data_IF_460296971219
#
_entry.id   IF_460296971219
#
_cell.length_a   1.000
_cell.length_b   1.000
_cell.length_c   1.000
_cell.angle_alpha   90.00
_cell.angle_beta   90.00
_cell.angle_gamma   90.00
#
_symmetry.space_group_name_H-M   'P 1'
#
loop_
_entity.id
_entity.type
_entity.pdbx_description
1 polymer ?
#
# COMPACT_ATOMS: atom_id res chain seq x y z
N UNK A 1 2.82 -18.70 -25.27
CA UNK A 1 3.26 -17.99 -26.98
C UNK A 1 1.91 -17.33 -27.30
N UNK A 2 2.17 -16.26 -27.89
CA UNK A 2 0.80 -16.06 -28.29
C UNK A 2 0.89 -15.91 -29.80
N UNK A 3 0.00 -16.75 -30.58
CA UNK A 3 -0.35 -16.70 -32.02
C UNK A 3 -1.26 -15.99 -32.40
N UNK A 4 -1.32 -15.40 -33.53
CA UNK A 4 -2.46 -14.49 -34.35
C UNK A 4 -3.31 -15.52 -34.86
N UNK A 5 -4.88 -15.26 -34.90
CA UNK A 5 -5.43 -16.08 -35.60
C UNK A 5 -6.40 -15.54 -36.19
N UNK A 6 -6.38 -16.04 -37.48
CA UNK A 6 -7.08 -15.35 -38.72
C UNK A 6 -8.85 -16.08 -38.81
N UNK A 7 -9.92 -15.39 -38.91
CA UNK A 7 -10.94 -16.39 -39.70
C UNK A 7 -11.26 -16.30 -41.10
N UNK A 8 -11.38 -16.97 -41.48
CA UNK A 8 -11.32 -17.47 -43.36
C UNK A 8 -13.12 -17.51 -43.26
N UNK A 9 -14.00 -16.85 -44.09
CA UNK A 9 -15.33 -17.26 -44.56
C UNK A 9 -14.70 -17.03 -46.18
N UNK A 10 -15.44 -18.57 -46.97
CA UNK A 10 -15.32 -18.80 -47.71
C UNK A 10 -15.98 -20.48 -47.34
N UNK A 11 -16.96 -20.91 -48.79
CA UNK A 11 -17.09 -21.90 -49.25
C UNK A 11 -16.05 -22.55 -49.73
N UNK A 12 -15.87 -23.93 -49.17
CA UNK A 12 -14.88 -24.78 -49.93
C UNK A 12 -15.50 -25.98 -50.62
N UNK A 13 -14.87 -25.68 -51.93
CA UNK A 13 -14.91 -26.01 -53.07
C UNK A 13 -13.63 -26.53 -53.76
N UNK A 14 -13.61 -27.68 -54.08
CA UNK A 14 -12.49 -28.79 -54.29
C UNK A 14 -11.78 -28.36 -55.61
N UNK A 15 -11.81 -27.64 -56.72
CA UNK A 15 -11.81 -27.44 -58.25
C UNK A 15 -11.17 -26.35 -58.11
N UNK A 16 -10.19 -26.12 -58.62
CA UNK A 16 -9.04 -25.57 -59.75
C UNK A 16 -8.92 -24.04 -59.92
N UNK A 17 -9.11 -23.56 -58.37
CA UNK A 17 -8.95 -21.60 -59.15
C UNK A 17 -8.48 -21.58 -57.25
N UNK A 18 -7.41 -20.46 -58.24
CA UNK A 18 -7.15 -19.71 -56.79
C UNK A 18 -7.76 -18.92 -56.36
N UNK A 19 -8.73 -18.85 -55.43
CA UNK A 19 -9.30 -17.84 -54.91
C UNK A 19 -8.48 -17.13 -54.10
N UNK A 20 -8.22 -15.79 -54.40
CA UNK A 20 -7.87 -14.41 -53.76
C UNK A 20 -9.01 -14.42 -52.76
N UNK A 21 -8.03 -14.47 -51.02
CA UNK A 21 -8.94 -14.49 -50.18
C UNK A 21 -8.33 -12.74 -49.56
N UNK A 22 -9.42 -11.78 -49.19
CA UNK A 22 -9.31 -10.83 -48.44
C UNK A 22 -9.12 -11.36 -47.35
N UNK A 23 -7.72 -11.13 -46.38
CA UNK A 23 -7.57 -10.66 -45.21
C UNK A 23 -7.12 -9.80 -44.43
N UNK A 24 -8.75 -9.62 -43.97
CA UNK A 24 -8.83 -8.36 -42.63
C UNK A 24 -8.58 -8.61 -41.54
N UNK A 25 -7.53 -7.95 -41.13
CA UNK A 25 -6.72 -7.93 -39.91
C UNK A 25 -7.45 -7.53 -38.79
N UNK A 26 -7.92 -8.06 -38.08
CA UNK A 26 -8.98 -8.40 -36.67
C UNK A 26 -8.12 -7.75 -35.80
N UNK A 27 -8.18 -6.18 -35.93
CA UNK A 27 -7.55 -4.68 -34.63
C UNK A 27 -8.34 -5.57 -33.06
N UNK A 28 -7.93 -5.93 -31.87
CA UNK A 28 -8.87 -6.26 -30.63
C UNK A 28 -9.20 -4.99 -30.49
N UNK A 29 -10.34 -4.68 -30.58
CA UNK A 29 -11.09 -3.37 -29.94
C UNK A 29 -11.16 -3.31 -28.49
N UNK A 30 -10.21 -3.70 -27.71
CA UNK A 30 -9.60 -3.96 -26.44
C UNK A 30 -8.72 -3.91 -26.15
N UNK A 31 -7.48 -2.90 -25.61
CA UNK A 31 -6.23 -2.92 -25.11
C UNK A 31 -6.74 -3.52 -24.19
N UNK A 32 -6.05 -4.94 -23.89
CA UNK A 32 -5.69 -5.71 -22.51
C UNK A 32 -5.16 -4.64 -21.50
N UNK A 33 -6.34 -4.27 -20.65
CA UNK A 33 -6.58 -3.61 -19.57
C UNK A 33 -4.80 -4.31 -18.21
N UNK A 34 -3.94 -3.33 -18.45
CA UNK A 34 -3.07 -3.59 -17.64
C UNK A 34 -3.49 -4.23 -16.37
N UNK A 35 -3.37 -5.45 -16.06
CA UNK A 35 -3.98 -6.00 -14.51
C UNK A 35 -3.50 -4.85 -13.65
N UNK A 36 -3.92 -3.97 -12.53
CA UNK A 36 -3.30 -3.16 -11.71
C UNK A 36 -2.25 -3.80 -11.42
N UNK A 37 -1.26 -3.23 -11.14
CA UNK A 37 0.74 -4.33 -10.62
C UNK A 37 0.02 -4.02 -9.25
N UNK A 38 -0.07 -4.98 -8.93
CA UNK A 38 -0.60 -5.26 -7.24
C UNK A 38 0.76 -5.54 -6.56
N UNK A 39 1.31 -4.54 -6.33
CA UNK A 39 2.28 -4.18 -5.73
C UNK A 39 1.99 -5.16 -4.63
N UNK A 40 2.73 -6.44 -4.16
CA UNK A 40 2.31 -7.91 -2.62
C UNK A 40 2.54 -7.04 -1.58
N UNK A 41 3.82 -5.61 -1.46
CA UNK A 41 4.24 -5.24 -0.48
C UNK A 41 3.33 -4.15 -0.13
N UNK A 42 2.23 -3.62 -1.11
CA UNK A 42 1.61 -2.72 -0.57
C UNK A 42 -0.06 -2.81 0.01
N UNK A 43 -0.17 -3.77 0.46
CA UNK A 43 -1.50 -4.16 1.25
C UNK A 43 -2.25 -3.73 2.03
N UNK A 44 -3.15 -2.26 1.66
CA UNK A 44 -3.54 -1.69 2.61
C UNK A 44 -4.72 -2.24 2.86
N UNK A 45 -4.63 -2.75 4.04
CA UNK A 45 -6.07 -3.29 4.80
C UNK A 45 -6.75 -1.81 5.75
N UNK A 46 -8.19 -2.17 5.99
CA UNK A 46 -8.78 -1.22 7.07
C UNK A 46 -8.17 -0.73 8.27
N UNK A 47 -7.81 0.28 8.75
CA UNK A 47 -7.34 0.41 10.44
C UNK A 47 -6.14 1.30 9.97
N UNK A 48 -4.73 1.55 11.22
CA UNK A 48 -3.66 1.84 11.08
C UNK A 48 -2.99 0.76 10.05
N UNK A 49 -2.29 1.69 9.30
CA UNK A 49 -1.07 1.30 8.06
C UNK A 49 0.16 1.56 9.02
N UNK A 50 1.32 1.44 8.72
CA UNK A 50 2.63 1.72 8.78
C UNK A 50 3.58 1.91 7.63
N UNK A 51 4.01 2.92 7.29
CA UNK A 51 4.92 2.54 6.11
C UNK A 51 6.05 3.00 6.15
N UNK A 52 7.26 2.09 5.66
CA UNK A 52 8.72 1.84 5.76
C UNK A 52 9.27 1.69 4.65
N UNK A 53 11.00 1.45 4.66
CA UNK A 53 11.69 0.90 3.26
C UNK A 53 12.07 -0.47 4.00
N UNK A 54 11.91 -1.45 2.97
CA UNK A 54 12.31 -2.56 3.21
C UNK A 54 14.50 -2.75 3.02
N UNK A 55 14.95 -2.64 4.02
CA UNK A 55 15.96 -2.69 3.68
C UNK A 55 17.24 -4.23 3.99
N UNK A 56 16.20 -5.55 4.02
CA UNK A 56 16.96 -7.02 3.35
C UNK A 56 17.31 -6.94 2.17
N UNK A 57 18.21 -7.06 1.76
CA UNK A 57 18.77 -7.27 0.28
C UNK A 57 18.36 -8.34 -0.51
N UNK A 58 17.83 -9.63 0.32
CA UNK A 58 17.25 -10.93 -0.20
C UNK A 58 15.76 -10.60 -0.40
N UNK A 59 15.15 -9.64 0.14
CA UNK A 59 13.90 -9.47 -0.05
C UNK A 59 13.89 -8.92 -1.33
N UNK A 60 12.30 -9.33 -1.93
CA UNK A 60 12.02 -8.92 -3.38
C UNK A 60 11.56 -6.98 -2.98
N UNK A 61 10.96 -6.95 -2.12
CA UNK A 61 10.80 -5.46 -1.81
C UNK A 61 12.00 -4.67 -1.38
N UNK A 62 13.18 -5.14 -1.33
CA UNK A 62 14.23 -4.50 -0.89
C UNK A 62 14.34 -3.27 -1.55
N UNK A 63 14.79 -1.91 -0.84
CA UNK A 63 14.47 -0.32 -1.05
C UNK A 63 13.24 -0.12 -1.52
N UNK A 64 12.03 -1.04 -1.80
CA UNK A 64 10.78 -0.76 -1.79
C UNK A 64 10.03 0.00 -0.46
N UNK A 65 9.19 0.66 -0.84
CA UNK A 65 8.20 1.18 0.30
C UNK A 65 7.63 0.03 0.68
N UNK A 66 7.20 -0.06 1.76
CA UNK A 66 6.02 -1.26 2.30
C UNK A 66 5.21 -0.83 3.01
N UNK A 67 3.91 -1.42 3.30
CA UNK A 67 2.69 -1.11 3.73
C UNK A 67 2.68 -2.23 4.89
N UNK A 68 2.58 -1.82 6.23
CA UNK A 68 2.41 -2.92 7.45
C UNK A 68 1.29 -2.70 7.91
N UNK A 69 -0.36 -3.70 7.30
CA UNK A 69 -1.26 -2.93 8.08
C UNK A 69 -1.27 -3.62 9.51
N UNK A 70 -1.44 -2.86 10.66
CA UNK A 70 -1.74 -3.46 12.00
C UNK A 70 -3.39 -3.18 12.30
N UNK A 71 -4.16 -2.52 11.47
CA UNK A 71 -5.16 -2.91 11.43
C UNK A 71 -5.83 -2.22 12.86
N UNK A 72 -7.50 -2.49 13.50
CA UNK A 72 -8.21 -1.50 13.87
C UNK A 72 -7.66 -2.02 15.65
N UNK A 73 -6.81 -1.08 16.16
CA UNK A 73 -6.30 -1.24 17.58
C UNK A 73 -5.76 0.03 18.49
N UNK A 74 -5.05 0.39 19.87
CA UNK A 74 -4.40 1.04 20.04
C UNK A 74 -2.84 0.39 19.83
N UNK A 75 -2.41 1.69 19.01
CA UNK A 75 -0.72 1.29 19.16
C UNK A 75 0.57 2.35 19.61
N UNK A 76 1.27 1.97 20.43
CA UNK A 76 2.06 3.08 20.96
C UNK A 76 3.32 3.06 19.78
N UNK A 77 3.63 3.94 19.16
CA UNK A 77 4.46 4.51 18.07
C UNK A 77 5.71 4.87 18.62
N UNK A 78 6.29 4.55 19.98
CA UNK A 78 7.29 4.36 20.78
C UNK A 78 7.75 3.25 21.10
N UNK A 79 6.76 2.73 21.46
CA UNK A 79 7.10 1.32 22.43
C UNK A 79 6.64 0.14 21.65
N UNK A 80 5.55 0.27 21.14
CA UNK A 80 5.34 -1.28 19.83
C UNK A 80 5.84 -1.16 18.50
N UNK A 81 6.92 -0.22 18.19
CA UNK A 81 7.81 -0.03 17.05
C UNK A 81 9.02 -1.04 16.99
N UNK A 82 8.55 -2.20 17.03
CA UNK A 82 9.48 -3.22 17.19
C UNK A 82 9.73 -4.45 16.08
N UNK A 83 10.95 -5.21 16.22
CA UNK A 83 11.27 -5.95 15.11
C UNK A 83 10.17 -7.57 15.31
N UNK A 84 8.94 -7.12 16.62
CA UNK A 84 8.05 -8.11 16.89
C UNK A 84 6.50 -8.17 16.00
N UNK A 85 6.79 -6.63 15.70
CA UNK A 85 5.03 -6.12 14.80
C UNK A 85 5.84 -5.93 14.25
N UNK A 86 6.37 -4.88 13.63
CA UNK A 86 6.37 -3.61 12.50
C UNK A 86 7.40 -4.55 11.28
N UNK A 87 6.98 -5.27 10.70
CA UNK A 87 7.63 -6.25 9.39
C UNK A 87 7.68 -6.10 8.05
N UNK A 88 8.62 -5.95 7.19
CA UNK A 88 8.27 -6.22 5.91
C UNK A 88 7.18 -7.62 5.60
N UNK A 89 6.05 -7.11 5.17
CA UNK A 89 4.93 -8.51 4.63
C UNK A 89 5.45 -9.28 3.64
N UNK A 90 6.92 -9.02 2.80
CA UNK A 90 7.56 -10.12 1.81
C UNK A 90 8.43 -10.84 2.83
N UNK A 91 9.37 -10.22 3.50
CA UNK A 91 10.28 -11.16 4.34
C UNK A 91 10.56 -10.95 5.64
N UNK A 92 9.61 -10.34 6.33
CA UNK A 92 9.02 -10.38 8.03
C UNK A 92 10.56 -9.71 8.92
N UNK A 93 11.04 -9.32 7.98
CA UNK A 93 12.60 -8.67 8.51
C UNK A 93 12.09 -6.93 9.38
N UNK A 94 12.57 -6.88 10.53
CA UNK A 94 12.04 -5.52 10.78
C UNK A 94 12.21 -4.17 10.19
N UNK A 95 11.56 -3.45 9.83
CA UNK A 95 10.96 -2.27 8.95
C UNK A 95 11.00 -1.55 9.97
N UNK A 96 11.78 0.30 9.65
CA UNK A 96 11.58 1.49 10.54
C UNK A 96 10.60 2.44 9.67
N UNK A 97 9.92 2.85 10.51
CA UNK A 97 8.68 3.41 10.38
C UNK A 97 8.84 5.01 9.48
N UNK A 98 8.69 5.09 9.11
CA UNK A 98 8.83 6.73 8.07
C UNK A 98 7.39 6.98 8.25
N UNK A 99 6.33 6.51 7.80
CA UNK A 99 4.61 7.30 8.16
C UNK A 99 4.05 6.14 8.26
N UNK A 100 2.68 6.68 8.90
CA UNK A 100 1.93 6.17 9.93
C UNK A 100 0.42 6.96 8.21
N UNK A 101 -0.16 5.79 8.54
CA UNK A 101 -1.69 5.84 7.31
C UNK A 101 -2.70 5.38 8.17
N UNK A 102 -4.31 5.87 7.95
CA UNK A 102 -5.35 5.66 8.18
C UNK A 102 -6.27 5.39 7.43
N UNK A 103 -7.21 4.03 7.03
CA UNK A 103 -7.68 3.76 5.76
C UNK A 103 -9.00 2.93 6.45
N UNK A 104 -10.68 3.23 5.87
CA UNK A 104 -11.78 2.88 6.08
C UNK A 104 -11.72 2.31 7.61
N UNK A 105 -11.48 3.65 8.38
CA UNK A 105 -11.78 3.62 9.98
C UNK A 105 -12.02 4.75 10.62
N UNK A 106 -12.22 5.22 11.71
CA UNK A 106 -12.24 5.94 12.87
C UNK A 106 -10.42 6.25 13.48
N UNK A 107 -10.00 7.07 13.66
CA UNK A 107 -9.02 7.11 14.41
C UNK A 107 -8.60 8.79 15.33
N UNK A 108 -7.95 8.27 16.33
CA UNK A 108 -7.50 9.60 16.41
C UNK A 108 -5.87 9.49 17.25
N UNK A 109 -5.48 10.27 18.11
CA UNK A 109 -4.14 10.45 18.54
C UNK A 109 -4.01 11.12 19.74
N UNK A 110 -2.88 10.73 20.83
CA UNK A 110 -2.75 11.99 21.40
C UNK A 110 -1.34 11.42 21.57
N UNK A 111 -0.73 12.58 22.44
CA UNK A 111 1.38 12.65 22.36
C UNK A 111 1.85 13.13 23.41
N UNK A 112 2.75 13.64 24.14
CA UNK A 112 3.60 14.46 24.34
C UNK A 112 4.62 14.90 23.83
N UNK A 113 5.15 16.00 23.62
CA UNK A 113 6.06 16.41 22.79
C UNK A 113 7.10 17.75 23.90
N UNK A 114 8.22 17.47 23.36
CA UNK A 114 9.29 17.99 23.97
C UNK A 114 10.05 18.89 23.19
N UNK A 115 9.28 20.18 23.16
CA UNK A 115 9.16 21.50 21.04
C UNK A 115 9.96 21.86 21.89
N UNK A 116 10.31 22.72 22.90
CA UNK A 116 11.79 22.96 23.73
C UNK A 116 12.58 22.26 25.05
N UNK A 117 13.65 22.68 24.14
CA UNK A 117 14.50 21.63 25.59
C UNK A 117 14.63 22.19 27.00
N UNK A 118 14.44 21.17 27.86
CA UNK A 118 14.41 21.74 29.17
C UNK A 118 13.23 22.83 29.89
N UNK A 119 12.49 22.78 29.33
CA UNK A 119 11.20 23.31 29.49
C UNK A 119 9.53 22.18 29.99
N UNK A 120 8.57 21.80 30.48
CA UNK A 120 7.89 20.91 30.69
C UNK A 120 7.07 20.34 28.97
N UNK A 121 7.11 18.95 29.19
CA UNK A 121 6.61 18.24 27.99
C UNK A 121 4.96 18.93 27.68
N UNK A 122 4.62 19.38 26.46
CA UNK A 122 3.28 19.51 25.90
C UNK A 122 2.31 18.53 25.45
N UNK A 123 1.90 17.85 26.44
CA UNK A 123 0.20 17.35 25.72
C UNK A 123 -0.13 18.20 24.16
N UNK A 124 -0.43 16.83 23.22
CA UNK A 124 -1.14 17.47 22.27
C UNK A 124 -2.03 16.23 21.83
N UNK A 125 -3.16 16.10 20.69
CA UNK A 125 -4.07 15.54 20.43
C UNK A 125 -5.15 15.74 19.38
N UNK A 126 -5.49 15.07 18.69
CA UNK A 126 -6.32 15.02 17.45
C UNK A 126 -7.93 14.02 18.06
N UNK A 127 -8.83 14.66 18.12
CA UNK A 127 -9.73 13.55 18.97
C UNK A 127 -10.43 12.84 17.25
N UNK A 128 -11.42 12.02 17.69
CA UNK A 128 -11.84 11.05 16.39
C UNK A 128 -12.01 11.89 15.40
N UNK A 129 -11.90 11.11 14.43
CA UNK A 129 -11.55 11.82 12.74
C UNK A 129 -11.90 10.36 11.98
N UNK A 130 -12.60 10.65 10.49
CA UNK A 130 -12.83 9.67 9.90
C UNK A 130 -12.14 9.41 8.32
N UNK A 131 -11.25 8.24 8.09
CA UNK A 131 -10.79 8.05 7.23
C UNK A 131 -11.07 6.81 6.45
N UNK A 132 -12.41 7.97 4.94
CA UNK A 132 -12.87 7.10 4.20
C UNK A 132 -11.99 6.82 2.99
N UNK A 133 -11.24 7.11 3.31
CA UNK A 133 -10.16 6.21 1.80
C UNK A 133 -8.42 6.54 2.54
N UNK A 134 -7.41 6.06 2.04
CA UNK A 134 -6.18 6.03 2.86
C UNK A 134 -6.02 7.75 3.25
N UNK A 135 -5.63 7.89 4.27
CA UNK A 135 -5.32 9.57 4.85
C UNK A 135 -3.84 9.31 5.65
N UNK A 136 -2.78 10.31 5.31
CA UNK A 136 -1.71 10.22 5.88
C UNK A 136 -1.85 10.88 7.59
N UNK A 137 -1.34 10.63 8.32
CA UNK A 137 -0.67 11.21 9.69
C UNK A 137 -0.02 12.71 8.95
N UNK A 138 -0.52 13.40 10.10
CA UNK A 138 0.05 14.52 9.11
C UNK A 138 1.47 14.98 10.30
N UNK A 139 1.46 14.56 10.98
CA UNK A 139 2.77 14.76 11.78
C UNK A 139 3.91 14.27 11.23
N UNK A 140 5.20 14.82 11.75
CA UNK A 140 6.39 14.10 11.32
C UNK A 140 6.76 13.04 12.37
N UNK A 141 7.42 11.90 12.26
CA UNK A 141 7.68 11.28 13.64
C UNK A 141 8.94 10.69 12.75
N UNK A 142 9.47 11.04 12.23
CA UNK A 142 11.02 11.01 11.95
C UNK A 142 11.65 12.38 12.37
N UNK A 143 13.28 12.03 12.87
CA UNK A 143 13.92 13.52 13.08
C UNK A 143 14.33 13.51 14.83
N UNK A 144 15.22 14.29 15.51
CA UNK A 144 15.42 14.53 16.80
C UNK A 144 14.32 14.52 17.75
N UNK A 145 14.26 13.56 18.48
CA UNK A 145 12.48 13.23 18.91
C UNK A 145 11.81 13.70 19.66
N UNK A 146 11.01 14.81 19.42
CA UNK A 146 10.43 16.04 20.13
C UNK A 146 9.30 14.92 20.99
N UNK A 147 8.55 13.74 19.94
CA UNK A 147 7.76 12.81 21.06
C UNK A 147 8.50 11.75 21.61
N UNK A 148 8.01 12.32 23.08
CA UNK A 148 8.43 11.60 24.42
C UNK A 148 7.01 10.60 24.59
N UNK A 149 5.64 11.05 23.77
CA UNK A 149 4.58 9.47 23.64
C UNK A 149 4.26 10.07 22.32
N UNK A 150 3.92 9.04 21.41
CA UNK A 150 2.70 9.16 20.53
C UNK A 150 1.94 7.95 20.21
N UNK A 151 0.20 7.94 20.53
CA UNK A 151 -0.42 6.82 20.95
C UNK A 151 -1.15 7.20 19.63
N UNK A 152 -1.41 6.73 18.54
CA UNK A 152 -2.62 6.22 17.43
C UNK A 152 -3.64 5.26 17.86
N UNK A 153 -5.12 5.41 17.99
CA UNK A 153 -6.12 4.47 17.94
C UNK A 153 -6.90 4.39 17.25
N UNK A 154 -7.28 3.00 16.31
CA UNK A 154 -8.11 3.38 15.21
C UNK A 154 -9.09 2.07 15.41
N UNK A 155 -10.77 2.15 15.00
CA UNK A 155 -11.38 1.70 15.45
C UNK A 155 -12.44 1.41 13.61
N UNK A 156 -13.07 0.09 13.82
CA UNK A 156 -14.34 0.19 12.47
C UNK A 156 -15.42 0.91 12.66
N UNK A 157 -15.62 1.45 11.58
CA UNK A 157 -16.97 2.37 11.64
C UNK A 157 -18.11 1.40 11.90
N UNK A 158 -19.16 1.58 13.36
CA UNK A 158 -19.85 0.88 13.43
C UNK A 158 -21.08 1.23 12.89
#
# INVERSE_FOLDING_TARGET
>A
MPGSYFRVDGRYDPADEIHMVQLQEIRPLYELCAFPVINRWYGIAPGICLEGKCTNKKCIAYQQEVVISIGFRKFDVLVDSNASIVKCPMCSTYVEILKIGFNHCQWRWHGIRQIVPYEEPTPCMKDWSYANEYSMFEHDIQGTSVWLQLIIEAKSKL
#
